data_IF_755886331059
#
_entry.id   IF_755886331059
#
_cell.length_a   1.000
_cell.length_b   1.000
_cell.length_c   1.000
_cell.angle_alpha   90.00
_cell.angle_beta   90.00
_cell.angle_gamma   90.00
#
_symmetry.space_group_name_H-M   'P 1'
#
loop_
_entity.id
_entity.type
_entity.pdbx_description
1 polymer ?
#
# COMPACT_ATOMS: atom_id res chain seq x y z
N UNK A 1 -6.08 18.57 -18.54
CA UNK A 1 -6.22 19.15 -17.06
C UNK A 1 -7.80 19.97 -16.97
N UNK A 2 -8.40 20.27 -17.77
CA UNK A 2 -9.75 20.84 -17.64
C UNK A 2 -10.62 19.78 -17.07
N UNK A 3 -10.51 18.45 -17.85
CA UNK A 3 -11.63 17.46 -17.35
C UNK A 3 -10.96 16.78 -16.17
N UNK A 4 -9.51 16.52 -15.78
CA UNK A 4 -9.27 16.16 -14.44
C UNK A 4 -9.87 17.13 -13.49
N UNK A 5 -10.15 18.15 -13.46
CA UNK A 5 -10.40 19.32 -12.41
C UNK A 5 -12.11 19.56 -12.15
N UNK A 6 -13.14 19.05 -13.43
CA UNK A 6 -14.18 18.84 -13.29
C UNK A 6 -14.58 16.89 -13.55
N UNK A 7 -13.74 16.27 -12.76
CA UNK A 7 -13.73 15.32 -12.23
C UNK A 7 -14.25 13.62 -13.69
N UNK A 8 -14.35 14.25 -14.68
CA UNK A 8 -14.55 13.43 -15.82
C UNK A 8 -13.32 12.46 -16.16
N UNK A 9 -13.51 11.39 -14.88
CA UNK A 9 -12.42 10.73 -15.62
C UNK A 9 -12.07 9.83 -16.56
N UNK A 10 -13.27 9.07 -17.22
CA UNK A 10 -13.21 8.81 -18.27
C UNK A 10 -13.09 8.98 -19.59
N UNK A 11 -13.43 10.49 -19.90
CA UNK A 11 -12.45 11.44 -20.77
C UNK A 11 -10.86 11.52 -20.41
N UNK A 12 -10.38 12.03 -19.32
CA UNK A 12 -8.86 12.39 -18.50
C UNK A 12 -8.19 10.75 -19.24
N UNK A 13 -9.03 9.49 -19.07
CA UNK A 13 -8.54 8.06 -19.53
C UNK A 13 -8.27 8.22 -20.97
N UNK A 14 -9.37 8.37 -21.67
CA UNK A 14 -9.28 8.41 -23.11
C UNK A 14 -7.89 9.50 -23.67
N UNK A 15 -8.19 10.57 -22.92
CA UNK A 15 -7.19 11.67 -23.73
C UNK A 15 -5.56 11.34 -23.13
N UNK A 16 -5.48 10.43 -22.14
CA UNK A 16 -4.22 10.18 -22.04
C UNK A 16 -3.83 8.88 -22.60
N UNK A 17 -4.60 8.04 -23.16
CA UNK A 17 -4.21 6.69 -23.53
C UNK A 17 -4.14 7.03 -25.10
N UNK A 18 -4.58 8.02 -26.04
CA UNK A 18 -4.44 8.76 -27.05
C UNK A 18 -3.30 9.24 -27.12
N UNK A 19 -2.52 9.89 -25.65
CA UNK A 19 -1.35 10.45 -25.65
C UNK A 19 -0.31 9.80 -25.89
N UNK A 20 -0.61 8.10 -25.29
CA UNK A 20 0.30 7.19 -25.04
C UNK A 20 0.79 6.23 -25.97
N UNK A 21 -0.48 6.62 -27.01
CA UNK A 21 -0.01 5.63 -28.03
C UNK A 21 0.62 6.58 -29.59
N UNK A 22 0.61 7.71 -29.29
CA UNK A 22 1.39 8.83 -29.86
C UNK A 22 2.97 8.84 -29.11
N UNK A 23 3.10 9.24 -28.01
CA UNK A 23 4.10 9.31 -27.02
C UNK A 23 4.14 8.42 -25.94
N UNK A 24 4.79 7.49 -26.31
CA UNK A 24 4.48 5.85 -25.28
C UNK A 24 5.48 7.08 -23.96
N UNK A 25 6.42 7.53 -24.22
CA UNK A 25 6.97 7.95 -22.79
C UNK A 25 6.61 9.16 -22.42
N UNK A 26 5.31 9.54 -22.52
CA UNK A 26 4.53 10.87 -22.10
C UNK A 26 4.89 10.35 -20.01
N UNK A 27 5.53 11.16 -19.63
CA UNK A 27 5.49 11.44 -18.29
C UNK A 27 3.70 11.78 -17.94
N UNK A 28 3.67 12.93 -18.02
CA UNK A 28 2.75 13.97 -17.74
C UNK A 28 0.80 12.99 -18.11
N UNK A 29 1.19 12.33 -19.12
CA UNK A 29 -0.33 11.59 -19.72
C UNK A 29 0.18 10.16 -18.80
N UNK A 30 1.03 9.26 -18.16
CA UNK A 30 0.59 8.24 -17.40
C UNK A 30 0.62 9.19 -15.88
N UNK A 31 0.93 10.14 -15.68
CA UNK A 31 0.71 10.67 -14.18
C UNK A 31 -1.28 11.32 -14.06
N UNK A 32 -1.46 11.73 -15.05
CA UNK A 32 -3.04 11.90 -15.05
C UNK A 32 -3.78 11.36 -15.21
N UNK A 33 -3.44 9.91 -16.10
CA UNK A 33 -4.52 8.52 -16.03
C UNK A 33 -4.48 7.75 -14.70
N UNK A 34 -2.81 7.59 -13.83
CA UNK A 34 -2.77 6.86 -12.67
C UNK A 34 -4.02 7.99 -11.83
N UNK A 35 -4.14 9.37 -11.82
CA UNK A 35 -4.83 9.94 -11.19
C UNK A 35 -6.36 9.55 -10.98
N UNK A 36 -6.69 9.65 -12.72
CA UNK A 36 -8.12 9.21 -13.38
C UNK A 36 -8.38 7.42 -12.80
N UNK A 37 -7.08 7.04 -12.96
CA UNK A 37 -7.30 5.02 -12.43
C UNK A 37 -8.00 5.14 -10.64
N UNK A 38 -7.20 5.67 -10.07
CA UNK A 38 -7.31 6.35 -8.28
C UNK A 38 -9.41 6.24 -8.15
N UNK A 39 -9.20 7.35 -8.89
CA UNK A 39 -10.55 8.03 -8.91
C UNK A 39 -11.65 6.83 -9.03
N UNK A 40 -11.15 5.71 -10.08
CA UNK A 40 -12.24 4.70 -10.53
C UNK A 40 -12.67 3.82 -9.83
N UNK A 41 -11.32 3.42 -8.84
CA UNK A 41 -10.88 2.41 -7.81
C UNK A 41 -10.32 1.36 -9.09
N UNK A 42 -9.03 1.62 -9.93
CA UNK A 42 -8.66 0.59 -11.02
C UNK A 42 -7.27 0.74 -10.01
N UNK A 43 -6.73 0.26 -8.79
CA UNK A 43 -5.44 0.74 -8.10
C UNK A 43 -4.29 -0.19 -8.70
N UNK A 44 -4.77 -1.20 -9.61
CA UNK A 44 -3.22 -1.98 -10.29
C UNK A 44 -2.77 -0.97 -11.19
N UNK A 45 -4.10 -0.26 -12.37
CA UNK A 45 -3.29 0.30 -13.38
C UNK A 45 -3.15 1.23 -13.17
N UNK A 46 -3.55 2.41 -11.59
CA UNK A 46 -3.17 3.58 -11.16
C UNK A 46 -1.57 3.26 -10.93
N UNK A 47 -1.44 2.23 -10.14
CA UNK A 47 -0.07 1.51 -9.56
C UNK A 47 1.45 1.85 -10.70
N UNK A 48 0.92 1.41 -11.78
CA UNK A 48 1.62 0.39 -13.06
C UNK A 48 1.88 1.96 -13.46
N UNK A 49 0.95 2.77 -13.92
CA UNK A 49 1.03 4.20 -14.71
C UNK A 49 1.97 5.01 -13.75
N UNK A 50 1.78 5.08 -12.21
CA UNK A 50 2.33 5.85 -11.31
C UNK A 50 4.02 5.42 -11.08
N UNK A 51 4.26 4.44 -11.40
CA UNK A 51 5.42 4.32 -11.16
C UNK A 51 6.49 3.99 -12.23
N UNK A 52 5.85 4.15 -13.66
CA UNK A 52 6.46 4.71 -14.84
C UNK A 52 6.55 6.04 -15.04
N UNK A 53 5.27 6.67 -14.84
CA UNK A 53 5.85 8.04 -14.58
C UNK A 53 6.87 8.56 -13.41
N UNK A 54 6.99 8.00 -12.70
CA UNK A 54 7.94 8.18 -11.24
C UNK A 54 9.18 7.59 -11.83
N UNK A 55 9.69 6.78 -12.72
CA UNK A 55 11.15 6.28 -13.45
C UNK A 55 11.19 7.20 -14.53
N UNK A 56 10.00 7.83 -15.55
CA UNK A 56 10.40 8.65 -16.60
C UNK A 56 11.15 9.93 -16.04
N UNK A 57 10.06 10.43 -14.72
CA UNK A 57 10.18 11.80 -13.86
C UNK A 57 11.83 11.64 -13.42
N UNK A 58 11.93 10.71 -12.70
CA UNK A 58 13.38 10.16 -12.50
C UNK A 58 14.67 10.43 -12.92
N UNK A 59 14.28 9.72 -14.36
CA UNK A 59 15.30 9.59 -15.47
C UNK A 59 15.84 11.35 -16.08
N UNK A 60 14.71 12.17 -16.21
CA UNK A 60 14.60 13.88 -16.48
C UNK A 60 15.12 14.46 -15.22
N UNK A 61 14.99 14.31 -13.88
CA UNK A 61 15.43 15.28 -13.09
C UNK A 61 14.51 16.31 -12.97
N UNK A 62 12.75 15.64 -13.43
CA UNK A 62 12.12 16.85 -13.10
C UNK A 62 11.56 17.56 -12.02
N UNK A 63 11.34 18.68 -11.56
CA UNK A 63 11.00 18.84 -10.48
C UNK A 63 9.84 18.05 -10.31
N UNK A 64 8.59 18.25 -10.92
CA UNK A 64 7.64 17.14 -10.66
C UNK A 64 7.78 16.13 -9.99
N UNK A 65 9.44 14.93 -9.76
CA UNK A 65 9.68 14.43 -8.73
C UNK A 65 9.30 13.74 -7.61
N UNK A 66 9.08 15.08 -6.56
CA UNK A 66 8.47 14.96 -5.12
C UNK A 66 6.61 14.64 -5.79
N UNK A 67 6.32 14.85 -6.79
CA UNK A 67 4.45 15.29 -6.64
C UNK A 67 4.45 13.94 -7.20
N UNK A 68 5.10 13.13 -7.99
CA UNK A 68 5.28 11.86 -8.30
C UNK A 68 5.24 10.82 -7.61
N UNK A 69 5.86 11.20 -6.44
CA UNK A 69 6.49 9.86 -5.94
C UNK A 69 5.44 10.20 -4.57
N UNK A 70 4.53 11.08 -4.03
CA UNK A 70 3.70 11.16 -3.70
C UNK A 70 3.04 10.31 -4.22
N UNK A 71 2.29 10.75 -5.12
CA UNK A 71 1.50 9.65 -6.51
C UNK A 71 1.41 7.74 -6.06
N UNK A 72 2.89 7.69 -6.44
CA UNK A 72 3.09 6.18 -6.29
C UNK A 72 2.75 5.94 -4.62
N UNK A 73 2.90 6.35 -3.88
CA UNK A 73 2.77 6.32 -2.30
C UNK A 73 1.50 6.56 -1.80
N UNK A 74 0.60 7.13 -2.39
CA UNK A 74 -1.20 7.66 -2.72
C UNK A 74 -1.61 5.77 -3.15
N UNK A 75 -1.12 5.25 -4.58
CA UNK A 75 -1.57 4.66 -5.08
C UNK A 75 -1.17 3.04 -4.32
N UNK A 76 -0.43 3.31 -3.75
CA UNK A 76 0.01 1.66 -2.62
C UNK A 76 -0.81 1.99 -1.46
N UNK A 77 -0.77 3.48 -1.17
CA UNK A 77 -2.06 3.29 0.24
C UNK A 77 -3.38 2.64 -0.20
N UNK A 78 -3.65 3.85 -1.67
CA UNK A 78 -5.83 3.00 -1.95
C UNK A 78 -5.60 1.63 -2.19
N UNK A 79 -4.61 1.10 -3.40
CA UNK A 79 -4.62 -0.06 -3.29
C UNK A 79 -4.81 -0.93 -1.92
N UNK A 80 -3.82 -1.02 -0.83
CA UNK A 80 -3.85 -1.82 -0.16
C UNK A 80 -5.01 -1.36 0.92
N UNK A 81 -5.23 0.01 1.32
CA UNK A 81 -6.91 0.51 2.14
C UNK A 81 -7.96 -0.89 1.25
N UNK A 82 -8.10 -0.74 -0.10
CA UNK A 82 -9.02 -1.42 -0.73
C UNK A 82 -9.17 -3.41 -0.26
N UNK A 83 -7.77 -3.58 -0.46
CA UNK A 83 -7.21 -5.10 -0.24
C UNK A 83 -7.60 -5.46 0.98
N UNK A 84 -7.45 -4.36 2.11
CA UNK A 84 -7.34 -4.72 3.09
C UNK A 84 -8.93 -4.25 3.92
N UNK A 85 -9.60 -3.62 3.50
CA UNK A 85 -11.27 -3.75 3.44
C UNK A 85 -11.90 -5.20 2.77
N UNK A 86 -11.19 -5.34 1.87
CA UNK A 86 -11.94 -7.04 1.24
C UNK A 86 -11.39 -7.88 2.08
N UNK A 87 -10.21 -8.32 2.21
CA UNK A 87 -9.80 -9.11 3.44
C UNK A 87 -10.84 -9.25 4.85
N UNK A 88 -11.14 -7.83 5.80
CA UNK A 88 -11.75 -7.80 6.81
C UNK A 88 -13.44 -8.27 6.28
N UNK A 89 -13.91 -7.96 5.84
CA UNK A 89 -15.46 -8.37 4.90
C UNK A 89 -15.02 -9.82 4.76
N UNK A 90 -14.59 -10.36 3.95
CA UNK A 90 -14.33 -11.91 3.43
C UNK A 90 -14.02 -12.44 5.01
N UNK A 91 -13.32 -12.29 5.68
CA UNK A 91 -13.30 -12.90 7.20
C UNK A 91 -14.62 -12.59 7.98
N UNK A 92 -14.96 -11.53 8.21
CA UNK A 92 -16.32 -11.25 9.16
C UNK A 92 -17.21 -12.17 8.41
N UNK A 93 -17.52 -12.31 7.06
CA UNK A 93 -18.59 -13.17 6.28
C UNK A 93 -18.11 -14.49 6.81
N UNK A 94 -16.89 -15.21 6.83
CA UNK A 94 -16.52 -16.54 7.06
C UNK A 94 -16.62 -16.72 8.35
N UNK A 95 -16.60 -16.02 9.44
CA UNK A 95 -16.93 -16.15 10.84
C UNK A 95 -17.89 -16.37 11.08
N UNK A 96 -19.09 -15.59 10.34
CA UNK A 96 -20.48 -15.71 10.65
C UNK A 96 -20.79 -16.80 10.00
N UNK A 97 -20.69 -17.49 8.98
CA UNK A 97 -21.32 -18.63 8.59
C UNK A 97 -20.41 -20.16 8.78
N UNK A 98 -19.54 -19.65 9.37
CA UNK A 98 -18.77 -21.18 10.70
C UNK A 98 -19.54 -21.10 11.61
N UNK A 99 -19.70 -20.10 12.42
CA UNK A 99 -20.68 -20.02 13.30
C UNK A 99 -22.16 -20.61 13.33
N UNK A 100 -23.06 -19.87 12.26
CA UNK A 100 -23.99 -20.62 11.92
C UNK A 100 -24.27 -22.31 11.27
N UNK A 101 -23.28 -22.77 10.64
CA UNK A 101 -23.23 -24.19 10.20
C UNK A 101 -22.86 -24.89 11.73
N UNK A 102 -22.15 -24.41 12.69
CA UNK A 102 -21.96 -24.89 13.65
C UNK A 102 -23.26 -25.13 14.78
N UNK A 103 -23.72 -23.99 14.74
CA UNK A 103 -24.80 -24.03 15.96
C UNK A 103 -26.07 -24.71 15.09
N UNK A 104 -26.32 -24.78 13.63
CA UNK A 104 -26.91 -25.89 12.91
C UNK A 104 -26.94 -27.13 12.87
N UNK A 105 -25.51 -27.86 12.92
CA UNK A 105 -24.94 -29.12 13.45
C UNK A 105 -25.59 -29.05 14.87
N UNK A 106 -25.36 -28.75 15.97
CA UNK A 106 -25.47 -28.60 17.13
C UNK A 106 -27.16 -28.76 16.93
N UNK A 107 -28.00 -27.97 16.55
CA UNK A 107 -29.41 -27.67 16.79
C UNK A 107 -29.95 -29.50 16.02
N UNK A 108 -29.36 -30.07 15.07
CA UNK A 108 -29.45 -31.34 14.62
C UNK A 108 -29.42 -32.38 14.92
N UNK A 109 -28.43 -32.51 16.03
CA UNK A 109 -27.61 -33.68 16.82
C UNK A 109 -28.92 -33.72 18.10
N UNK A 110 -28.83 -32.48 18.60
CA UNK A 110 -29.52 -32.17 19.74
C UNK A 110 -31.40 -32.84 19.42
N UNK A 111 -31.85 -32.68 17.77
CA UNK A 111 -32.96 -33.19 17.22
C UNK A 111 -32.90 -34.61 17.27
N UNK A 112 -31.82 -35.03 17.22
CA UNK A 112 -31.72 -36.56 16.71
C UNK A 112 -31.59 -37.87 18.18
N UNK A 113 -31.91 -36.66 19.33
CA UNK A 113 -31.49 -38.09 21.06
C UNK A 113 -32.76 -36.64 21.79
N UNK A 114 -33.04 -37.51 22.52
CA UNK A 114 -34.43 -37.66 23.79
C UNK A 114 -33.38 -37.86 25.33
N UNK A 115 -32.50 -38.54 24.98
CA UNK A 115 -31.62 -38.58 26.35
C UNK A 115 -30.92 -37.19 26.26
N UNK A 116 -31.29 -37.07 28.39
CA UNK A 116 -30.55 -36.05 28.60
C UNK A 116 -29.59 -35.73 29.08
N UNK A 117 -28.73 -36.72 28.93
CA UNK A 117 -27.43 -37.34 29.48
C UNK A 117 -26.93 -36.53 27.89
N UNK A 118 -26.82 -37.34 26.66
CA UNK A 118 -26.67 -37.16 25.79
C UNK A 118 -26.52 -35.80 25.08
N UNK A 119 -27.85 -35.50 25.30
CA UNK A 119 -27.73 -33.66 24.67
C UNK A 119 -27.00 -32.77 25.57
N UNK A 120 -26.63 -33.54 27.13
CA UNK A 120 -25.52 -32.21 27.84
C UNK A 120 -24.28 -32.40 26.70
N UNK A 121 -23.96 -33.59 26.53
CA UNK A 121 -22.61 -34.20 25.94
C UNK A 121 -22.18 -33.22 25.02
N UNK A 122 -23.73 -33.45 23.83
CA UNK A 122 -23.45 -32.61 22.79
C UNK A 122 -23.68 -31.35 22.95
N UNK A 123 -24.12 -30.62 23.68
CA UNK A 123 -24.28 -29.46 24.36
C UNK A 123 -22.94 -28.75 24.62
N UNK A 124 -22.03 -29.06 25.56
CA UNK A 124 -21.51 -29.10 26.08
C UNK A 124 -19.69 -29.07 25.38
N UNK A 125 -20.11 -30.16 23.99
CA UNK A 125 -19.19 -30.15 23.55
C UNK A 125 -19.18 -29.73 22.17
N UNK A 126 -20.72 -28.86 21.81
CA UNK A 126 -20.53 -28.30 20.62
C UNK A 126 -20.78 -26.54 20.68
N UNK A 127 -20.75 -26.18 22.01
CA UNK A 127 -20.42 -25.30 22.67
C UNK A 127 -19.19 -25.09 22.76
N UNK A 128 -18.06 -25.96 23.22
CA UNK A 128 -16.81 -25.65 23.62
C UNK A 128 -16.81 -25.36 21.64
N UNK A 129 -16.56 -26.01 20.65
CA UNK A 129 -16.40 -26.21 19.30
C UNK A 129 -16.67 -24.45 18.98
N UNK A 130 -17.72 -24.08 19.22
CA UNK A 130 -18.40 -22.51 19.03
C UNK A 130 -17.56 -21.54 19.19
N UNK A 131 -17.45 -21.76 20.92
CA UNK A 131 -16.04 -21.12 21.42
C UNK A 131 -15.03 -21.06 21.01
N UNK A 132 -14.26 -21.85 20.72
CA UNK A 132 -12.84 -21.86 20.33
C UNK A 132 -12.77 -21.23 18.31
N UNK A 133 -14.12 -21.57 18.00
CA UNK A 133 -14.16 -21.15 16.16
C UNK A 133 -13.67 -19.67 16.60
N UNK A 134 -14.62 -18.68 17.74
CA UNK A 134 -14.78 -17.12 18.39
C UNK A 134 -13.23 -16.73 18.69
N UNK A 135 -12.35 -17.82 19.44
CA UNK A 135 -11.12 -17.26 19.76
C UNK A 135 -10.64 -17.12 18.61
N UNK A 136 -10.69 -18.22 18.06
CA UNK A 136 -9.66 -17.75 16.48
C UNK A 136 -9.76 -16.87 15.48
N UNK A 137 -10.99 -16.40 15.30
CA UNK A 137 -11.27 -15.31 14.26
C UNK A 137 -10.99 -13.93 15.58
N UNK A 138 -10.87 -13.87 16.66
CA UNK A 138 -10.25 -13.04 17.50
C UNK A 138 -9.47 -12.75 17.60
N UNK A 139 -8.41 -13.83 17.89
CA UNK A 139 -6.89 -13.81 17.75
C UNK A 139 -6.51 -12.79 16.16
N UNK A 140 -7.02 -13.62 15.46
CA UNK A 140 -6.39 -13.41 13.78
C UNK A 140 -7.23 -11.79 13.86
N UNK A 141 -7.83 -10.95 14.43
CA UNK A 141 -8.14 -9.59 14.64
C UNK A 141 -7.36 -8.73 15.55
N UNK A 142 -6.95 -9.30 16.71
CA UNK A 142 -5.94 -8.46 17.57
C UNK A 142 -4.58 -8.51 16.98
N UNK A 143 -3.87 -9.58 16.08
CA UNK A 143 -2.97 -9.29 15.57
C UNK A 143 -2.45 -7.93 14.29
N UNK A 144 -4.18 -7.69 13.61
CA UNK A 144 -3.89 -6.61 13.06
C UNK A 144 -4.23 -5.52 13.60
N UNK A 145 -4.51 -5.19 14.92
CA UNK A 145 -4.26 -4.24 15.27
C UNK A 145 -3.16 -3.77 16.54
N UNK A 146 -2.14 -4.84 16.36
CA UNK A 146 -0.66 -4.32 17.06
C UNK A 146 -0.27 -2.97 16.70
N UNK A 147 0.51 -2.14 17.17
CA UNK A 147 1.09 -1.03 17.08
C UNK A 147 2.24 -1.14 15.42
N UNK A 148 1.61 -0.20 14.83
CA UNK A 148 1.93 -0.52 13.52
C UNK A 148 3.41 1.16 14.00
N UNK A 149 4.63 0.28 13.34
CA UNK A 149 6.09 1.19 13.88
C UNK A 149 6.66 0.08 12.57
N UNK A 150 6.66 2.10 11.59
CA UNK A 150 7.54 1.93 10.28
C UNK A 150 8.87 2.36 11.01
N UNK A 151 10.25 0.99 10.16
CA UNK A 151 11.21 1.22 10.55
C UNK A 151 12.06 2.32 9.98
N UNK A 152 12.87 2.62 11.11
CA UNK A 152 13.71 3.88 10.73
C UNK A 152 14.41 4.14 9.14
N UNK A 153 15.16 2.50 9.22
CA UNK A 153 15.99 2.62 8.08
C UNK A 153 15.22 2.58 6.52
N UNK A 154 13.60 3.01 6.17
CA UNK A 154 12.76 3.13 5.50
C UNK A 154 12.07 4.73 5.65
N UNK A 155 12.79 5.62 6.50
CA UNK A 155 12.05 7.19 6.46
C UNK A 155 13.52 7.83 6.02
N UNK A 156 12.84 8.66 5.02
CA UNK A 156 13.92 9.80 4.74
C UNK A 156 14.09 11.13 5.70
N UNK A 157 15.79 11.09 5.81
CA UNK A 157 15.38 12.07 7.18
C UNK A 157 15.55 13.62 6.32
N UNK A 158 15.03 13.59 5.47
CA UNK A 158 14.79 15.38 4.82
C UNK A 158 13.35 15.48 4.64
N UNK A 159 12.46 14.75 3.75
CA UNK A 159 11.05 14.23 3.98
C UNK A 159 9.97 13.66 5.19
N UNK A 160 11.01 12.85 6.18
CA UNK A 160 10.37 12.62 6.78
C UNK A 160 9.19 11.19 6.55
N UNK A 161 9.02 11.23 5.54
CA UNK A 161 8.48 10.21 4.76
C UNK A 161 8.86 8.91 4.02
N UNK A 162 7.96 8.05 4.11
CA UNK A 162 8.73 6.88 3.84
C UNK A 162 9.54 6.64 2.02
N UNK A 163 10.56 6.09 2.18
CA UNK A 163 11.10 6.46 0.42
C UNK A 163 11.17 5.20 0.04
N UNK A 164 10.71 5.52 -1.36
CA UNK A 164 10.34 4.93 -2.73
C UNK A 164 11.46 4.78 -3.93
N UNK A 165 12.45 5.51 -4.03
CA UNK A 165 13.40 5.55 -4.51
C UNK A 165 14.77 5.94 -4.13
N UNK A 166 15.23 5.28 -2.75
CA UNK A 166 16.53 5.82 -2.19
C UNK A 166 17.47 5.87 -2.87
N UNK A 167 18.49 6.45 -2.80
CA UNK A 167 19.67 6.68 -3.18
C UNK A 167 21.04 7.02 -2.11
N UNK A 168 22.02 6.66 -2.35
CA UNK A 168 23.02 6.86 -1.46
C UNK A 168 24.21 8.21 -1.97
N UNK A 169 24.39 8.71 -1.04
CA UNK A 169 25.43 9.90 -1.16
C UNK A 169 26.97 9.03 -1.03
N UNK A 170 28.07 9.83 -1.07
CA UNK A 170 29.28 8.99 -0.81
C UNK A 170 29.65 9.02 0.32
N UNK A 171 28.51 9.17 1.57
CA UNK A 171 29.09 9.10 3.00
C UNK A 171 28.82 7.55 3.00
N UNK A 172 27.59 7.37 2.73
CA UNK A 172 26.87 5.84 2.50
C UNK A 172 25.60 5.67 3.26
N UNK A 173 25.05 7.51 3.44
CA UNK A 173 23.87 7.77 4.18
C UNK A 173 22.64 8.03 2.67
N UNK A 174 21.52 7.10 2.92
CA UNK A 174 20.66 7.08 2.00
C UNK A 174 19.61 8.15 2.40
N UNK A 175 19.18 8.21 1.14
CA UNK A 175 17.86 9.65 0.92
C UNK A 175 16.73 9.20 -0.06
N UNK A 176 15.52 9.97 0.22
CA UNK A 176 14.48 9.78 -0.85
C UNK A 176 14.98 10.77 -1.94
N UNK A 177 15.04 10.28 -3.35
CA UNK A 177 15.71 10.72 -4.81
C UNK A 177 15.34 12.05 -4.62
N UNK A 178 13.84 12.19 -4.64
CA UNK A 178 12.58 13.64 -4.48
C UNK A 178 13.50 14.60 -3.69
N UNK A 179 13.84 14.53 -2.35
CA UNK A 179 13.63 15.01 -1.57
C UNK A 179 15.51 15.81 -1.91
N UNK A 180 16.43 14.55 -1.80
CA UNK A 180 17.98 15.31 -1.78
C UNK A 180 17.77 15.78 -2.85
N UNK A 181 17.73 15.62 -4.35
CA UNK A 181 17.74 15.96 -5.48
C UNK A 181 16.69 17.95 -5.47
N UNK A 182 16.04 17.90 -4.77
CA UNK A 182 15.64 19.55 -4.32
C UNK A 182 16.64 20.15 -3.38
N UNK A 183 16.86 19.61 -2.38
CA UNK A 183 18.30 20.00 -1.84
C UNK A 183 19.26 20.22 -1.84
N UNK A 184 19.97 19.21 -2.71
CA UNK A 184 20.60 19.42 -4.16
C UNK A 184 20.79 20.54 -4.78
N UNK A 185 20.00 20.86 -5.27
CA UNK A 185 19.58 22.32 -6.21
C UNK A 185 19.32 23.44 -5.86
N UNK A 186 19.19 23.93 -4.33
CA UNK A 186 19.62 24.57 -3.46
C UNK A 186 20.72 25.15 -2.56
N UNK A 187 21.38 23.90 -2.59
CA UNK A 187 22.39 23.70 -1.49
C UNK A 187 23.61 22.69 -1.93
N UNK A 188 24.79 22.95 -2.67
CA UNK A 188 25.57 21.45 -3.28
C UNK A 188 26.38 20.68 -2.21
N UNK A 189 25.67 20.43 -0.99
CA UNK A 189 26.05 19.75 0.13
C UNK A 189 25.34 18.51 0.36
N UNK A 190 25.78 17.97 1.29
CA UNK A 190 25.35 16.49 1.85
C UNK A 190 24.71 17.26 3.01
N UNK A 191 23.20 16.83 3.10
CA UNK A 191 22.23 17.28 4.51
C UNK A 191 23.20 17.15 5.97
N UNK A 192 23.70 15.98 6.26
CA UNK A 192 24.14 15.68 7.21
C UNK A 192 25.51 16.21 7.64
N UNK A 193 26.39 15.61 6.74
CA UNK A 193 27.97 15.80 6.44
C UNK A 193 28.37 17.41 6.34
N UNK A 194 27.23 17.90 5.22
CA UNK A 194 27.65 19.83 5.09
C UNK A 194 28.74 19.01 4.05
N UNK A 195 29.27 18.41 3.56
CA UNK A 195 30.37 18.06 2.65
C UNK A 195 30.17 18.51 1.27
N UNK A 196 30.74 19.27 -0.04
CA UNK A 196 30.47 19.69 -1.18
C UNK A 196 29.70 18.01 -1.65
N UNK A 197 28.53 18.00 -1.93
CA UNK A 197 27.58 16.94 -2.73
C UNK A 197 27.36 17.59 -4.12
N UNK A 198 27.39 16.68 -5.49
CA UNK A 198 26.76 17.19 -6.39
C UNK A 198 25.75 15.98 -7.09
N UNK A 199 24.48 15.94 -7.55
CA UNK A 199 24.12 15.19 -8.16
C UNK A 199 24.17 13.78 -8.85
N UNK A 200 25.27 13.84 -9.47
CA UNK A 200 26.28 13.15 -10.26
C UNK A 200 26.79 11.61 -9.25
N UNK A 201 27.04 12.59 -7.74
CA UNK A 201 28.46 11.26 -6.86
C UNK A 201 27.01 10.67 -6.23
N UNK A 202 25.38 10.52 -6.61
CA UNK A 202 24.62 10.38 -6.03
C UNK A 202 24.31 8.64 -6.75
N UNK A 203 24.03 7.77 -5.77
CA UNK A 203 24.05 5.95 -6.42
C UNK A 203 22.92 5.57 -5.88
N UNK A 204 21.76 4.49 -6.90
CA UNK A 204 20.59 4.37 -6.71
C UNK A 204 20.77 2.66 -5.09
N UNK A 205 20.06 2.86 -4.69
CA UNK A 205 20.50 2.14 -3.25
C UNK A 205 19.12 0.76 -3.38
N UNK A 206 19.75 0.25 -4.74
CA UNK A 206 18.70 -0.87 -4.91
C UNK A 206 18.28 -2.09 -3.43
N UNK A 207 19.42 -2.24 -3.11
CA UNK A 207 19.07 -2.93 -1.85
C UNK A 207 18.44 -2.78 -0.99
N UNK A 208 17.74 -0.96 -0.45
CA UNK A 208 17.55 -0.42 0.24
C UNK A 208 15.72 -0.37 -0.29
N UNK A 209 15.58 0.00 -1.80
CA UNK A 209 14.89 0.15 -2.25
C UNK A 209 14.32 -1.23 -2.41
N UNK A 210 14.52 -2.33 -3.00
CA UNK A 210 13.66 -4.02 -2.51
C UNK A 210 13.07 -4.51 -0.95
N UNK A 211 14.05 -3.52 -0.19
CA UNK A 211 13.45 -4.08 1.42
C UNK A 211 12.20 -2.99 1.45
N UNK A 212 12.00 -1.45 1.16
CA UNK A 212 10.95 -1.07 1.01
C UNK A 212 10.19 -0.99 0.38
N UNK A 213 10.33 -1.63 -0.88
CA UNK A 213 9.45 -2.27 -1.91
C UNK A 213 8.51 -3.42 -0.96
N UNK A 214 9.46 -4.67 -0.43
CA UNK A 214 8.70 -5.63 0.16
C UNK A 214 8.44 -5.36 1.55
N UNK A 215 8.51 -4.36 2.44
CA UNK A 215 7.94 -4.18 3.42
C UNK A 215 6.56 -3.32 2.93
N UNK A 216 6.54 -2.73 2.06
CA UNK A 216 5.17 -1.76 1.90
C UNK A 216 4.02 -2.49 1.28
N UNK A 217 4.80 -4.08 0.24
CA UNK A 217 3.63 -5.15 0.10
C UNK A 217 3.28 -6.20 1.25
N UNK A 218 4.31 -6.21 2.58
CA UNK A 218 3.33 -6.53 3.75
C UNK A 218 2.70 -5.47 4.75
N UNK A 219 3.08 -4.35 4.31
CA UNK A 219 2.60 -3.49 4.94
C UNK A 219 2.11 -1.86 4.73
N UNK A 220 1.41 -2.05 3.83
CA UNK A 220 1.17 -0.87 2.54
C UNK A 220 0.55 0.10 3.35
N UNK A 221 -0.19 0.62 4.75
CA UNK A 221 -0.12 1.29 5.24
C UNK A 221 0.69 2.01 6.13
N UNK A 222 1.84 2.01 5.84
CA UNK A 222 2.95 2.75 5.92
C UNK A 222 3.33 3.77 5.05
N UNK A 223 2.42 3.76 3.20
CA UNK A 223 2.69 4.84 2.25
C UNK A 223 2.79 5.80 3.11
N UNK A 224 1.65 6.74 4.19
CA UNK A 224 1.44 7.72 4.19
C UNK A 224 1.97 8.49 5.85
N UNK A 225 3.46 7.47 6.31
CA UNK A 225 4.16 8.06 7.33
C UNK A 225 4.32 9.55 7.17
#
# INVERSE_FOLDING_TARGET
MARLKLNYWDSVITDCEACLQLTPDNMKARYYLAQAQIALRDYDAALENALHAHKLCAATGDRSLAAVTALVLRCKKERWDDLEKKRVRESQDLEREMLELLTKDKEAMLAETDDGMVRQEIEEESDAKIERMKEIFERARADGEKKREVPDWAIDDISFGFMVDPVMTKTGKSYERASIMEHLNRHHSDPLTREPLVPSELRPNLALKQACEEFLEQNGWAADW
#
